data_IF_458389174994
#
_entry.id   IF_458389174994
#
_cell.length_a   1.000
_cell.length_b   1.000
_cell.length_c   1.000
_cell.angle_alpha   90.00
_cell.angle_beta   90.00
_cell.angle_gamma   90.00
#
_symmetry.space_group_name_H-M   'P 1'
#
loop_
_entity.id
_entity.type
_entity.pdbx_description
1 polymer ?
#
# COMPACT_ATOMS: atom_id res chain seq x y z
N UNK A 1 -20.34 -58.71 -19.77
CA UNK A 1 -19.15 -57.19 -19.63
C UNK A 1 -20.02 -56.48 -18.45
N UNK A 2 -18.79 -56.51 -17.41
CA UNK A 2 -20.04 -55.69 -16.50
C UNK A 2 -18.52 -54.40 -16.08
N UNK A 3 -19.00 -53.07 -16.10
CA UNK A 3 -17.91 -52.15 -16.33
C UNK A 3 -17.99 -52.08 -15.09
N UNK A 4 -17.08 -52.24 -14.55
CA UNK A 4 -17.08 -51.39 -12.51
C UNK A 4 -16.70 -49.46 -12.75
N UNK A 5 -17.73 -49.36 -12.73
CA UNK A 5 -16.87 -48.03 -12.16
C UNK A 5 -16.65 -47.32 -10.91
N UNK A 6 -15.17 -47.05 -10.96
CA UNK A 6 -14.49 -46.38 -10.46
C UNK A 6 -15.96 -44.85 -9.73
N UNK A 7 -15.75 -44.82 -8.12
CA UNK A 7 -16.50 -43.87 -7.37
C UNK A 7 -14.99 -42.80 -7.22
N UNK A 8 -15.99 -42.09 -8.26
CA UNK A 8 -15.12 -40.01 -8.26
C UNK A 8 -15.00 -40.01 -6.79
N UNK A 9 -13.94 -39.73 -6.14
CA UNK A 9 -12.83 -39.55 -4.82
C UNK A 9 -13.28 -38.01 -5.04
N UNK A 10 -14.32 -37.28 -4.46
CA UNK A 10 -13.85 -35.73 -4.21
C UNK A 10 -13.14 -35.56 -3.68
N UNK A 11 -12.15 -34.53 -4.17
CA UNK A 11 -10.99 -33.86 -3.64
C UNK A 11 -11.68 -33.36 -2.20
N UNK A 12 -10.30 -33.79 -1.21
CA UNK A 12 -10.36 -33.48 -0.35
C UNK A 12 -9.66 -32.01 0.49
N UNK A 13 -10.89 -31.07 0.76
CA UNK A 13 -10.97 -29.83 0.93
C UNK A 13 -9.03 -29.69 1.24
N UNK A 14 -8.21 -28.76 0.96
CA UNK A 14 -6.97 -28.40 0.53
C UNK A 14 -6.76 -27.64 2.24
N UNK A 15 -5.81 -28.20 2.95
CA UNK A 15 -5.95 -27.21 4.75
C UNK A 15 -5.51 -25.95 4.47
N UNK A 16 -6.84 -25.08 4.62
CA UNK A 16 -6.85 -23.85 4.56
C UNK A 16 -6.31 -23.25 6.28
N UNK A 17 -5.43 -22.48 5.52
CA UNK A 17 -4.58 -22.42 7.50
C UNK A 17 -5.66 -21.21 8.06
N UNK A 18 -5.47 -21.49 9.96
CA UNK A 18 -6.55 -20.95 10.17
C UNK A 18 -6.17 -19.22 10.43
N UNK A 19 -7.06 -18.42 10.34
CA UNK A 19 -7.22 -17.13 11.00
C UNK A 19 -6.00 -16.55 11.57
N UNK A 20 -5.73 -17.31 12.56
CA UNK A 20 -4.60 -17.07 13.77
C UNK A 20 -3.22 -17.51 13.05
N UNK A 21 -3.15 -18.56 12.74
CA UNK A 21 -2.13 -18.68 11.73
C UNK A 21 -1.24 -17.73 10.98
N UNK A 22 -2.21 -17.28 10.24
CA UNK A 22 -2.37 -16.56 9.17
C UNK A 22 -1.89 -14.69 9.52
N UNK A 23 -2.63 -14.57 10.44
CA UNK A 23 -2.32 -12.90 11.08
C UNK A 23 -1.04 -13.58 11.86
N UNK A 24 -0.36 -14.42 12.27
CA UNK A 24 0.77 -14.77 13.26
C UNK A 24 1.58 -14.79 11.90
N UNK A 25 1.55 -15.01 10.74
CA UNK A 25 2.46 -15.20 9.52
C UNK A 25 2.70 -13.24 8.95
N UNK A 26 1.94 -13.26 8.86
CA UNK A 26 1.69 -11.66 8.50
C UNK A 26 2.39 -10.75 9.21
N UNK A 27 2.50 -10.91 10.40
CA UNK A 27 2.99 -9.91 11.72
C UNK A 27 4.63 -10.68 11.35
N UNK A 28 4.96 -12.05 11.07
CA UNK A 28 6.20 -12.19 11.10
C UNK A 28 7.15 -11.59 9.75
N UNK A 29 6.48 -12.08 8.67
CA UNK A 29 6.79 -11.22 7.20
C UNK A 29 7.00 -9.94 7.54
N UNK A 30 6.03 -9.29 7.92
CA UNK A 30 6.42 -7.63 8.74
C UNK A 30 7.45 -7.50 10.03
N UNK A 31 7.75 -8.13 10.81
CA UNK A 31 8.92 -8.06 11.29
C UNK A 31 10.21 -8.27 10.58
N UNK A 32 10.48 -9.34 9.54
CA UNK A 32 11.67 -9.50 8.70
C UNK A 32 11.46 -8.36 7.65
N UNK A 33 10.39 -7.78 6.86
CA UNK A 33 10.43 -5.96 6.63
C UNK A 33 11.26 -5.01 6.92
N UNK A 34 11.24 -5.13 8.76
CA UNK A 34 11.40 -4.07 9.29
C UNK A 34 13.07 -4.38 10.17
N UNK A 35 13.42 -5.75 9.45
CA UNK A 35 15.05 -5.79 10.19
C UNK A 35 15.86 -4.69 8.94
N UNK A 36 17.34 -4.31 9.91
CA UNK A 36 18.10 -3.83 8.88
C UNK A 36 19.17 -4.56 8.35
N UNK A 37 19.63 -4.00 7.30
CA UNK A 37 20.21 -4.58 6.12
C UNK A 37 21.32 -5.25 6.31
N UNK A 38 21.80 -5.09 7.63
CA UNK A 38 22.76 -6.12 8.36
C UNK A 38 22.38 -7.88 8.75
N UNK A 39 20.55 -7.63 8.90
CA UNK A 39 20.23 -8.85 8.92
C UNK A 39 19.89 -9.30 8.07
N UNK A 40 18.96 -8.73 7.07
CA UNK A 40 18.27 -9.25 5.57
C UNK A 40 19.01 -8.41 4.40
N UNK A 41 19.53 -9.31 3.43
CA UNK A 41 19.63 -8.49 1.90
C UNK A 41 18.76 -8.37 1.55
N UNK A 42 18.89 -7.60 0.03
CA UNK A 42 17.94 -7.23 -0.99
C UNK A 42 16.98 -7.59 -1.46
N UNK A 43 17.72 -9.11 -1.90
CA UNK A 43 17.39 -10.30 -2.21
C UNK A 43 16.07 -10.83 -1.54
N UNK A 44 16.49 -11.04 -0.05
CA UNK A 44 15.53 -11.25 1.03
C UNK A 44 14.45 -10.93 0.96
N UNK A 45 15.14 -9.60 1.41
CA UNK A 45 14.11 -8.19 1.47
C UNK A 45 12.59 -8.12 0.42
N UNK A 46 12.93 -8.60 -0.85
CA UNK A 46 12.48 -8.80 -2.69
C UNK A 46 11.68 -9.72 -2.14
N UNK A 47 11.75 -11.08 -2.02
CA UNK A 47 10.95 -12.46 -1.66
C UNK A 47 10.12 -12.19 -0.14
N UNK A 48 10.78 -11.60 0.23
CA UNK A 48 9.41 -11.69 1.86
C UNK A 48 8.51 -10.31 1.65
N UNK A 49 8.59 -9.34 0.40
CA UNK A 49 7.92 -8.49 0.47
C UNK A 49 6.62 -8.87 -0.56
N UNK A 50 7.16 -9.73 -2.04
CA UNK A 50 7.11 -11.11 -2.81
C UNK A 50 4.95 -11.85 -1.84
N UNK A 51 5.83 -11.97 -0.98
CA UNK A 51 4.57 -13.18 -0.26
C UNK A 51 4.01 -12.48 0.56
N UNK A 52 4.73 -11.51 0.82
CA UNK A 52 3.49 -10.18 1.84
C UNK A 52 2.51 -9.71 0.95
N UNK A 53 2.75 -9.58 -0.18
CA UNK A 53 1.91 -9.17 -1.49
C UNK A 53 1.20 -10.08 -1.30
N UNK A 54 1.09 -11.72 -1.43
CA UNK A 54 -0.02 -12.80 -1.79
C UNK A 54 -0.87 -13.05 -0.51
N UNK A 55 -0.35 -12.92 0.37
CA UNK A 55 -0.79 -12.59 1.79
C UNK A 55 -2.08 -11.33 2.16
N UNK A 56 -1.39 -10.66 1.81
CA UNK A 56 -2.16 -9.43 1.58
C UNK A 56 -3.73 -9.43 1.21
N UNK A 57 -3.28 -10.42 -0.19
CA UNK A 57 -4.47 -10.51 -1.34
C UNK A 57 -5.81 -10.90 -0.30
N UNK A 58 -5.24 -12.20 0.29
CA UNK A 58 -6.62 -12.43 1.10
C UNK A 58 -7.00 -11.93 2.26
N UNK A 59 -6.20 -11.14 2.81
CA UNK A 59 -6.38 -10.27 3.91
C UNK A 59 -7.41 -9.32 4.25
N UNK A 60 -8.03 -9.69 5.53
CA UNK A 60 -9.24 -8.34 6.28
C UNK A 60 -8.50 -6.89 6.40
N UNK A 61 -9.14 -5.97 5.53
CA UNK A 61 -8.92 -4.80 5.64
C UNK A 61 -8.01 -4.74 7.22
N UNK A 62 -8.57 -4.46 8.31
CA UNK A 62 -8.17 -4.56 9.53
C UNK A 62 -6.79 -4.81 9.57
N UNK A 63 -6.11 -6.25 9.33
CA UNK A 63 -4.93 -6.69 8.63
C UNK A 63 -3.95 -5.91 7.98
N UNK A 64 -4.26 -5.56 6.77
CA UNK A 64 -3.88 -4.56 5.96
C UNK A 64 -3.80 -3.37 6.19
N UNK A 65 -4.48 -2.92 7.38
CA UNK A 65 -4.04 -1.57 7.72
C UNK A 65 -2.79 -1.74 9.30
N UNK A 66 -3.09 -2.65 9.68
CA UNK A 66 -2.10 -3.46 10.84
C UNK A 66 -0.50 -3.30 10.46
N UNK A 67 -0.32 -3.90 9.06
CA UNK A 67 0.66 -4.34 8.28
C UNK A 67 1.37 -2.81 7.53
N UNK A 68 0.32 -2.30 7.41
CA UNK A 68 0.90 -0.64 6.31
C UNK A 68 0.81 0.32 7.92
N UNK A 69 0.90 0.25 9.05
CA UNK A 69 1.13 1.37 10.11
C UNK A 69 2.80 0.38 10.65
N UNK A 70 3.19 -0.89 10.46
CA UNK A 70 4.10 -1.30 10.91
C UNK A 70 5.06 -1.18 9.76
N UNK A 71 4.73 -0.78 8.39
CA UNK A 71 5.65 -0.62 7.49
C UNK A 71 5.85 0.87 7.57
N UNK A 72 4.99 1.73 7.60
CA UNK A 72 5.35 3.26 7.27
C UNK A 72 6.51 4.19 7.37
N UNK A 73 7.09 3.42 8.80
CA UNK A 73 8.28 4.42 9.15
C UNK A 73 9.28 3.61 8.76
N UNK A 74 9.57 2.65 7.54
CA UNK A 74 10.61 2.12 7.15
C UNK A 74 11.15 3.48 6.31
N UNK A 75 12.90 3.31 6.43
CA UNK A 75 13.35 4.22 5.46
C UNK A 75 13.17 3.65 4.04
N UNK A 76 13.29 2.79 3.44
CA UNK A 76 12.82 1.75 2.43
C UNK A 76 12.44 0.70 2.34
N UNK A 77 10.81 0.86 1.90
CA UNK A 77 9.97 -0.32 1.99
C UNK A 77 9.84 -0.18 0.29
N UNK A 78 10.03 -1.56 0.08
CA UNK A 78 9.20 -2.46 -1.03
C UNK A 78 8.35 -1.67 -1.81
N UNK A 79 8.87 -1.24 -3.04
CA UNK A 79 7.94 -0.34 -3.96
C UNK A 79 6.78 -1.32 -4.48
N UNK A 80 6.99 -2.66 -4.34
CA UNK A 80 5.64 -3.41 -4.37
C UNK A 80 4.17 -3.39 -3.26
N UNK A 81 5.02 -3.27 -2.11
CA UNK A 81 3.87 -2.68 -1.24
C UNK A 81 3.76 -1.53 -0.87
N UNK A 82 4.64 -0.32 -1.83
CA UNK A 82 3.81 0.79 -1.71
C UNK A 82 3.02 1.35 -2.50
N UNK A 83 3.07 0.71 -3.45
CA UNK A 83 1.73 0.49 -4.20
C UNK A 83 1.17 -0.05 -4.22
N UNK A 84 0.49 -1.44 -3.63
CA UNK A 84 -0.03 -1.85 -3.21
C UNK A 84 -1.22 -1.49 -2.24
N UNK A 85 -0.04 -0.60 -1.04
CA UNK A 85 -1.03 -0.28 0.00
C UNK A 85 -1.43 0.93 -0.13
N UNK A 86 -0.82 1.73 -0.53
CA UNK A 86 -1.61 3.32 -1.04
C UNK A 86 -2.74 3.26 -2.08
N UNK A 87 -2.77 2.25 -2.67
CA UNK A 87 -4.25 1.86 -3.48
C UNK A 87 -5.30 1.38 -2.79
N UNK A 88 -4.91 0.99 -1.92
CA UNK A 88 -6.00 -0.21 -1.27
C UNK A 88 -7.22 0.60 -0.48
N UNK A 89 -7.77 0.27 0.53
CA UNK A 89 -9.13 0.97 1.32
C UNK A 89 -8.54 2.62 1.74
N UNK A 90 -8.90 3.41 1.88
CA UNK A 90 -8.57 4.96 2.62
C UNK A 90 -8.33 4.45 4.15
N UNK A 91 -8.36 3.92 4.99
CA UNK A 91 -7.81 3.41 6.17
C UNK A 91 -6.34 2.88 6.05
N UNK A 92 -6.38 2.09 4.97
CA UNK A 92 -4.67 1.36 5.05
C UNK A 92 -3.71 1.97 4.54
N UNK A 93 -4.39 2.41 3.63
CA UNK A 93 -3.84 3.87 2.56
C UNK A 93 -3.07 5.01 3.58
N UNK A 94 -4.04 5.78 4.18
CA UNK A 94 -3.99 6.55 5.34
C UNK A 94 -2.96 6.39 6.12
N UNK A 95 -2.28 5.16 6.72
CA UNK A 95 -1.40 4.67 7.27
C UNK A 95 0.11 5.14 6.67
N UNK A 96 -0.03 5.00 5.57
CA UNK A 96 1.43 5.73 4.99
C UNK A 96 1.18 6.80 4.74
N UNK A 97 0.39 7.38 3.72
CA UNK A 97 0.17 8.94 3.36
C UNK A 97 0.53 9.98 4.77
N UNK A 98 0.07 9.32 6.04
CA UNK A 98 -0.03 10.67 6.90
C UNK A 98 1.62 10.40 7.69
N UNK A 99 1.63 9.03 7.78
CA UNK A 99 3.18 8.55 8.53
C UNK A 99 4.10 8.38 7.52
N UNK A 100 4.68 8.12 6.41
CA UNK A 100 5.72 8.09 5.95
C UNK A 100 6.29 8.91 4.89
N UNK A 101 7.61 9.57 5.55
CA UNK A 101 8.08 11.07 5.04
C UNK A 101 8.70 10.49 3.86
N UNK A 102 9.03 9.09 3.62
CA UNK A 102 9.76 8.80 2.42
C UNK A 102 9.33 8.45 1.06
N UNK A 103 7.66 8.52 1.12
CA UNK A 103 7.47 8.38 -0.30
C UNK A 103 7.93 9.24 -1.42
N UNK A 104 7.72 8.41 -2.07
CA UNK A 104 8.25 9.25 -3.61
C UNK A 104 7.21 10.05 -4.19
N UNK A 105 7.78 11.15 -5.35
CA UNK A 105 6.50 11.90 -5.98
C UNK A 105 6.27 10.92 -6.77
N UNK A 106 7.16 9.60 -7.59
CA UNK A 106 6.34 8.75 -8.21
C UNK A 106 5.06 7.83 -7.58
N UNK A 107 5.80 7.61 -6.67
CA UNK A 107 4.84 6.59 -5.39
C UNK A 107 3.09 7.67 -5.10
N UNK A 108 3.17 9.02 -5.02
CA UNK A 108 2.38 9.83 -4.61
C UNK A 108 1.63 9.88 -6.27
N UNK A 109 2.03 10.22 -7.26
CA UNK A 109 1.34 10.17 -8.56
C UNK A 109 0.75 9.15 -8.90
N UNK A 110 1.46 7.64 -8.40
CA UNK A 110 0.90 6.88 -9.16
C UNK A 110 -0.58 6.12 -8.40
N UNK A 111 -0.60 6.68 -7.00
CA UNK A 111 -1.07 6.74 -6.00
C UNK A 111 -2.56 7.66 -6.17
N UNK A 112 -2.54 8.84 -6.55
CA UNK A 112 -3.42 10.39 -7.05
C UNK A 112 -4.32 9.43 -8.27
N UNK A 113 -3.67 9.10 -9.79
CA UNK A 113 -4.36 8.37 -10.34
C UNK A 113 -5.44 6.88 -10.67
N UNK A 114 -4.94 6.42 -9.45
CA UNK A 114 -4.92 5.09 -9.17
C UNK A 114 -6.05 5.02 -7.80
N UNK A 115 -6.01 5.82 -7.28
CA UNK A 115 -7.13 5.93 -6.12
C UNK A 115 -8.81 6.63 -6.42
N UNK A 116 -9.22 6.74 -5.15
CA UNK A 116 -10.20 7.89 -4.74
C UNK A 116 -9.73 9.25 -4.45
N UNK A 117 -10.47 9.84 -4.52
CA UNK A 117 -10.94 11.33 -4.17
C UNK A 117 -10.04 11.67 -2.79
N UNK A 118 -10.79 10.92 -2.00
CA UNK A 118 -10.21 10.96 -0.73
C UNK A 118 -8.46 10.40 -0.25
N UNK A 119 -7.72 9.70 -1.17
CA UNK A 119 -6.64 9.61 -1.40
C UNK A 119 -5.67 10.92 -1.31
N UNK A 120 -6.68 11.44 -2.64
CA UNK A 120 -5.54 12.91 -3.47
C UNK A 120 -6.14 13.56 -2.16
N UNK A 121 -6.77 13.99 -1.44
CA UNK A 121 -7.53 14.93 -0.04
C UNK A 121 -6.32 14.67 1.01
N UNK A 122 -5.77 13.53 0.91
CA UNK A 122 -4.65 13.02 1.96
C UNK A 122 -3.45 13.28 1.36
N UNK A 123 -2.79 13.02 0.30
CA UNK A 123 -1.79 13.37 -0.64
C UNK A 123 -1.83 15.02 -0.34
N UNK A 124 -2.94 16.11 -1.07
CA UNK A 124 -2.89 17.50 -0.49
C UNK A 124 -2.79 17.61 0.48
N UNK A 125 -3.08 17.03 1.75
CA UNK A 125 -2.61 16.91 3.30
C UNK A 125 -0.65 17.00 3.62
N UNK A 126 -0.40 16.26 2.97
CA UNK A 126 1.12 16.40 3.31
C UNK A 126 2.23 16.97 2.71
N UNK A 127 2.98 16.94 4.49
CA UNK A 127 4.04 18.10 4.27
C UNK A 127 4.91 17.62 2.80
N UNK A 128 5.28 18.85 2.57
CA UNK A 128 6.33 18.74 1.43
C UNK A 128 5.49 17.78 -0.06
N UNK A 129 4.35 17.98 -0.30
CA UNK A 129 4.02 18.25 -1.77
C UNK A 129 5.07 18.59 -2.71
N UNK A 130 5.24 18.22 -3.65
CA UNK A 130 6.06 19.22 -5.04
C UNK A 130 5.80 20.12 -5.55
N UNK A 131 6.39 20.41 -6.14
CA UNK A 131 5.08 20.93 -7.06
C UNK A 131 4.85 20.20 -8.44
N UNK A 132 5.88 19.17 -9.01
CA UNK A 132 5.24 18.12 -10.12
C UNK A 132 4.05 17.32 -9.75
N UNK A 133 3.67 17.26 -8.07
CA UNK A 133 2.66 16.40 -7.48
C UNK A 133 1.26 17.25 -7.30
N UNK A 134 1.81 18.91 -6.85
CA UNK A 134 0.77 19.85 -6.84
C UNK A 134 -0.22 20.14 -8.02
N UNK A 135 0.79 19.46 -9.25
CA UNK A 135 0.60 20.30 -10.96
C UNK A 135 -0.82 18.83 -10.83
N UNK A 136 -0.42 17.84 -10.57
CA UNK A 136 -0.86 17.16 -11.02
C UNK A 136 -2.54 16.72 -10.09
N UNK A 137 -2.05 17.07 -8.93
CA UNK A 137 -3.56 17.07 -8.25
C UNK A 137 -4.27 18.16 -8.73
N UNK A 138 -3.55 19.65 -9.36
CA UNK A 138 -4.71 19.95 -10.00
C UNK A 138 -5.38 20.05 -11.14
N UNK A 139 -4.25 19.55 -11.82
CA UNK A 139 -5.35 18.23 -13.03
C UNK A 139 -6.21 17.31 -13.11
N UNK A 140 -6.46 16.86 -11.84
CA UNK A 140 -7.14 16.00 -11.07
C UNK A 140 -8.74 16.74 -11.46
N UNK A 141 -8.65 18.00 -11.26
CA UNK A 141 -10.10 18.96 -11.42
C UNK A 141 -10.62 18.78 -10.33
N UNK A 142 -10.95 18.83 -9.15
CA UNK A 142 -11.51 18.63 -7.67
C UNK A 142 -11.34 19.08 -7.18
N UNK A 143 -12.43 20.29 -6.85
CA UNK A 143 -12.49 21.28 -5.82
C UNK A 143 -11.80 21.23 -4.86
N UNK A 144 -12.35 19.98 -4.07
CA UNK A 144 -12.56 19.52 -2.78
C UNK A 144 -10.62 19.70 -2.47
N UNK A 145 -9.98 18.62 -3.18
CA UNK A 145 -8.38 18.62 -3.52
C UNK A 145 -7.57 19.92 -3.63
N UNK A 146 -7.84 20.40 -4.46
CA UNK A 146 -7.45 21.88 -4.72
C UNK A 146 -7.45 22.86 -3.36
N UNK A 147 -8.80 22.97 -3.17
CA UNK A 147 -8.79 24.06 -1.68
C UNK A 147 -8.03 23.32 -1.14
N UNK A 148 -8.02 22.07 -0.64
CA UNK A 148 -7.53 21.53 0.43
C UNK A 148 -5.80 21.72 0.30
N UNK A 149 -5.43 21.75 -0.91
CA UNK A 149 -3.93 21.89 -1.33
C UNK A 149 -3.22 23.17 -1.02
N UNK A 150 -4.39 24.52 -1.42
CA UNK A 150 -4.23 25.68 -1.34
C UNK A 150 -3.88 26.02 -0.12
N UNK A 151 -5.09 25.03 0.87
CA UNK A 151 -4.87 25.37 2.65
C UNK A 151 -3.46 25.05 2.94
N UNK A 152 -2.45 23.74 2.17
CA UNK A 152 -1.74 23.50 3.13
C UNK A 152 -0.30 24.25 2.84
N UNK A 153 0.22 25.45 3.70
CA UNK A 153 1.46 26.30 3.67
C UNK A 153 2.77 25.41 3.05
N UNK A 154 2.73 24.08 2.76
CA UNK A 154 4.01 23.85 3.00
C UNK A 154 4.13 22.80 1.47
N UNK A 155 2.92 23.71 0.71
CA UNK A 155 3.25 22.90 -0.30
C UNK A 155 4.15 23.96 -1.30
N UNK A 156 4.71 23.49 -2.48
CA UNK A 156 5.76 23.73 -3.64
C UNK A 156 4.67 24.00 -4.67
N UNK A 157 4.20 25.08 -5.11
CA UNK A 157 3.33 25.28 -6.26
C UNK A 157 4.55 26.01 -7.37
N UNK A 158 3.98 25.58 -8.51
CA UNK A 158 4.94 25.68 -9.95
C UNK A 158 3.94 27.39 -9.79
N UNK A 159 5.05 27.89 -11.21
CA UNK A 159 3.91 28.80 -11.70
C UNK A 159 2.40 28.81 -12.39
N UNK A 160 2.66 27.24 -13.47
CA UNK A 160 1.98 26.66 -13.72
C UNK A 160 0.31 26.66 -12.93
N UNK A 161 0.59 26.17 -12.06
CA UNK A 161 -0.22 25.74 -10.68
C UNK A 161 -0.73 26.88 -10.31
N UNK A 162 -0.64 27.95 -10.69
CA UNK A 162 -1.17 28.97 -10.02
C UNK A 162 -2.04 30.77 -11.26
N UNK A 163 -2.26 29.89 -12.33
CA UNK A 163 -2.88 30.60 -13.23
C UNK A 163 -4.26 29.86 -13.96
#
# INVERSE_FOLDING_TARGET
>A
MNERATPFVSPEPEPVASPRARAALLKRLADVLCLPASRINAFERSVTADLMVEMLRDAVVGEREKVARRLANLAEMPGVLVRLLLRDDLQVARALLENSPNLSDADLINCLYNASTDHRRLIALRRGVSEVVADALVDMDETLVTETLLKNELVRFSHQGLE
#
